data_IF_967038557681
#
_entry.id   IF_967038557681
#
_cell.length_a   1.000
_cell.length_b   1.000
_cell.length_c   1.000
_cell.angle_alpha   90.00
_cell.angle_beta   90.00
_cell.angle_gamma   90.00
#
_symmetry.space_group_name_H-M   'P 1'
#
loop_
_entity.id
_entity.type
_entity.pdbx_description
1 polymer ?
#
# COMPACT_ATOMS: atom_id res chain seq x y z
N UNK A 1 -12.69 -7.08 24.87
CA UNK A 1 -11.70 -6.16 24.16
C UNK A 1 -10.45 -6.56 23.19
N UNK A 2 -9.73 -7.69 24.63
CA UNK A 2 -8.55 -8.49 23.71
C UNK A 2 -8.55 -8.46 22.27
N UNK A 3 -10.21 -9.30 21.61
CA UNK A 3 -9.79 -9.93 20.31
C UNK A 3 -9.93 -8.67 19.56
N UNK A 4 -10.32 -7.08 19.79
CA UNK A 4 -10.30 -6.21 19.09
C UNK A 4 -8.97 -5.54 19.12
N UNK A 5 -7.87 -5.64 20.02
CA UNK A 5 -6.48 -5.27 20.02
C UNK A 5 -5.89 -5.91 19.37
N UNK A 6 -6.22 -7.32 19.72
CA UNK A 6 -5.34 -8.27 18.43
C UNK A 6 -5.32 -8.19 17.41
N UNK A 7 -6.53 -8.03 16.62
CA UNK A 7 -7.10 -7.66 15.21
C UNK A 7 -6.12 -6.43 15.01
N UNK A 8 -6.70 -5.42 15.54
CA UNK A 8 -5.54 -3.74 15.24
C UNK A 8 -4.42 -4.30 15.05
N UNK A 9 -3.52 -4.78 15.98
CA UNK A 9 -1.72 -5.31 16.21
C UNK A 9 -1.81 -6.50 15.22
N UNK A 10 -2.60 -7.17 14.48
CA UNK A 10 -1.94 -7.87 13.82
C UNK A 10 -1.59 -7.59 12.68
N UNK A 11 -1.85 -6.47 11.67
CA UNK A 11 -0.60 -6.32 10.73
C UNK A 11 0.43 -5.78 10.92
N UNK A 12 0.72 -4.78 12.13
CA UNK A 12 2.54 -4.86 12.50
C UNK A 12 2.93 -5.94 12.89
N UNK A 13 2.25 -7.03 13.51
CA UNK A 13 2.77 -8.19 13.83
C UNK A 13 3.64 -8.67 12.56
N UNK A 14 2.45 -9.12 11.76
CA UNK A 14 2.96 -9.33 10.36
C UNK A 14 4.44 -8.54 9.13
N UNK A 15 4.08 -7.56 9.73
CA UNK A 15 4.96 -6.66 9.08
C UNK A 15 6.20 -6.70 9.50
N UNK A 16 6.15 -6.83 11.08
CA UNK A 16 7.75 -7.65 11.78
C UNK A 16 7.98 -8.41 11.60
N UNK A 17 7.27 -9.78 11.49
CA UNK A 17 7.00 -10.98 10.96
C UNK A 17 8.53 -11.02 9.58
N UNK A 18 7.69 -10.61 8.68
CA UNK A 18 7.97 -10.04 7.07
C UNK A 18 9.63 -9.35 7.43
N UNK A 19 9.66 -8.85 8.02
CA UNK A 19 11.06 -7.86 7.93
C UNK A 19 11.98 -8.73 8.71
N UNK A 20 11.28 -9.63 9.44
CA UNK A 20 12.53 -10.34 10.24
C UNK A 20 13.03 -11.77 9.16
N UNK A 21 12.18 -12.25 8.25
CA UNK A 21 12.36 -13.47 7.75
C UNK A 21 13.28 -12.72 6.06
N UNK A 22 12.62 -11.67 5.55
CA UNK A 22 13.23 -11.15 4.69
C UNK A 22 14.72 -10.79 5.05
N UNK A 23 14.61 -10.13 5.85
CA UNK A 23 16.06 -9.37 6.32
C UNK A 23 17.03 -10.48 6.74
N UNK A 24 16.96 -11.89 7.59
CA UNK A 24 18.20 -13.00 7.36
C UNK A 24 17.90 -13.87 6.02
N UNK A 25 17.09 -13.62 4.85
CA UNK A 25 17.68 -14.18 3.42
C UNK A 25 18.10 -13.22 3.16
N UNK A 26 17.73 -11.71 2.32
CA UNK A 26 18.52 -11.05 1.53
C UNK A 26 19.10 -10.17 2.28
N UNK A 27 19.31 -10.28 3.78
CA UNK A 27 20.69 -9.46 4.38
C UNK A 27 20.30 -7.74 4.24
N UNK A 28 19.08 -7.17 3.79
CA UNK A 28 18.92 -5.73 3.38
C UNK A 28 18.42 -5.34 4.68
N UNK A 29 19.34 -4.24 4.78
CA UNK A 29 19.01 -3.57 5.91
C UNK A 29 17.60 -2.32 5.95
N UNK A 30 17.26 -2.03 4.48
CA UNK A 30 15.87 -1.54 4.66
C UNK A 30 14.45 -2.07 4.59
N UNK A 31 14.48 -3.13 4.69
CA UNK A 31 13.23 -4.17 5.14
C UNK A 31 13.37 -4.07 6.65
N UNK A 32 14.08 -3.66 7.74
CA UNK A 32 13.83 -3.06 8.96
C UNK A 32 12.47 -2.03 9.00
N UNK A 33 12.94 -0.86 8.12
CA UNK A 33 12.18 0.08 7.92
C UNK A 33 11.22 0.11 7.44
N UNK A 34 11.07 -0.51 5.70
CA UNK A 34 9.79 -0.24 5.09
C UNK A 34 8.62 -1.33 5.51
N UNK A 35 8.68 -2.76 5.76
CA UNK A 35 7.90 -3.51 6.35
C UNK A 35 7.38 -3.08 7.90
N UNK A 36 8.22 -2.75 9.16
CA UNK A 36 7.44 -2.10 9.84
C UNK A 36 6.57 -1.36 10.05
N UNK A 37 7.37 -0.14 9.32
CA UNK A 37 6.27 1.19 9.06
C UNK A 37 5.11 1.10 8.20
N UNK A 38 5.30 0.22 7.20
CA UNK A 38 3.71 -0.31 7.03
C UNK A 38 2.95 -0.62 7.65
N UNK A 39 2.82 -1.47 8.29
CA UNK A 39 2.25 -2.42 9.36
C UNK A 39 1.84 -1.72 10.72
N UNK A 40 2.88 -0.87 10.65
CA UNK A 40 2.04 0.28 11.71
C UNK A 40 1.43 0.98 11.07
N UNK A 41 1.29 1.74 10.14
CA UNK A 41 0.34 2.61 9.41
C UNK A 41 -0.65 1.94 8.98
N UNK A 42 -0.81 0.89 8.59
CA UNK A 42 -2.24 0.10 8.34
C UNK A 42 -2.92 0.04 10.06
N UNK A 43 -2.13 -0.11 10.90
CA UNK A 43 -2.89 -0.60 12.85
C UNK A 43 -3.20 0.80 13.25
N UNK A 44 -2.59 1.76 12.63
CA UNK A 44 -2.96 3.45 13.18
C UNK A 44 -3.98 3.48 11.86
N UNK A 45 -4.46 3.24 11.14
CA UNK A 45 -5.51 3.38 10.23
C UNK A 45 -6.76 2.99 10.88
N UNK A 46 -6.41 1.24 10.96
CA UNK A 46 -7.11 0.28 11.71
C UNK A 46 -7.85 1.24 12.90
N UNK A 47 -6.96 1.56 14.28
CA UNK A 47 -7.06 2.10 15.60
C UNK A 47 -8.18 2.97 14.99
N UNK A 48 -7.85 4.34 14.17
CA UNK A 48 -8.82 5.58 13.72
C UNK A 48 -10.27 5.15 13.29
N UNK A 49 -10.11 3.71 12.17
CA UNK A 49 -11.27 3.32 11.47
C UNK A 49 -12.19 2.69 13.32
N UNK A 50 -11.76 2.02 14.17
CA UNK A 50 -12.71 1.12 15.40
C UNK A 50 -12.75 2.83 16.20
N UNK A 51 -11.89 3.94 16.25
CA UNK A 51 -12.83 4.80 17.14
C UNK A 51 -13.63 5.78 16.63
N UNK A 52 -13.56 5.97 15.11
CA UNK A 52 -14.62 6.78 14.26
C UNK A 52 -16.20 5.95 13.87
N UNK A 53 -17.06 6.52 14.04
CA UNK A 53 -18.67 5.86 13.22
C UNK A 53 -19.13 6.77 12.33
N UNK A 54 -19.85 6.00 11.68
CA UNK A 54 -20.61 6.42 10.32
C UNK A 54 -19.06 6.62 8.95
N UNK A 55 -19.64 7.72 8.47
CA UNK A 55 -19.03 8.39 7.17
C UNK A 55 -17.54 8.49 7.42
N UNK A 56 -17.27 8.73 8.74
CA UNK A 56 -15.73 9.36 8.74
C UNK A 56 -14.90 7.98 9.41
N UNK A 57 -15.18 6.87 9.06
CA UNK A 57 -14.54 5.72 9.05
C UNK A 57 -13.14 5.43 7.89
N UNK A 58 -14.01 6.26 6.94
CA UNK A 58 -12.91 6.41 5.62
C UNK A 58 -11.41 7.63 5.98
N UNK A 59 -12.04 8.06 6.64
CA UNK A 59 -10.71 8.69 7.32
C UNK A 59 -9.70 8.02 7.75
N UNK A 60 -9.66 6.75 8.80
CA UNK A 60 -8.59 5.92 9.40
C UNK A 60 -7.98 5.12 8.12
N UNK A 61 -8.52 4.72 6.64
CA UNK A 61 -8.10 5.03 5.71
C UNK A 61 -7.01 5.52 4.88
N UNK A 62 -7.60 6.75 4.77
CA UNK A 62 -6.68 8.16 4.00
C UNK A 62 -5.65 8.69 5.08
N UNK A 63 -5.56 8.28 6.50
CA UNK A 63 -4.71 8.29 7.34
C UNK A 63 -3.27 6.97 7.06
N UNK A 64 -3.66 5.72 6.49
CA UNK A 64 -2.93 4.79 6.47
C UNK A 64 -2.56 4.88 5.19
N UNK A 65 -2.82 5.44 4.18
CA UNK A 65 -2.64 5.77 2.55
C UNK A 65 -1.32 7.06 2.72
N UNK A 66 -1.38 7.74 3.86
CA UNK A 66 -0.99 9.36 3.78
C UNK A 66 0.35 8.50 4.66
N UNK A 67 0.34 7.83 5.58
CA UNK A 67 1.73 7.53 6.52
C UNK A 67 2.52 6.92 5.90
N UNK A 68 1.97 5.90 4.60
CA UNK A 68 2.89 5.13 3.66
C UNK A 68 3.58 5.79 2.73
N UNK A 69 3.31 6.70 2.59
CA UNK A 69 3.46 7.59 1.32
C UNK A 69 5.30 8.30 1.36
N UNK A 70 5.53 8.32 2.29
CA UNK A 70 6.77 8.91 2.42
C UNK A 70 7.98 7.81 2.41
N UNK A 71 7.26 6.74 3.03
CA UNK A 71 8.12 5.67 2.75
C UNK A 71 8.32 4.81 1.45
N UNK A 72 7.36 5.04 0.57
CA UNK A 72 7.37 4.79 -1.29
C UNK A 72 7.91 5.73 -2.20
N UNK A 73 7.64 6.97 -1.69
CA UNK A 73 8.02 8.42 -2.34
C UNK A 73 9.75 8.62 -1.98
N UNK A 74 10.02 8.79 -0.76
CA UNK A 74 11.35 9.01 -0.24
C UNK A 74 12.35 8.18 0.03
N UNK A 75 11.86 7.01 0.74
CA UNK A 75 12.72 5.89 1.08
C UNK A 75 13.23 4.89 -0.12
N UNK A 76 12.73 4.44 -0.91
CA UNK A 76 13.00 3.51 -2.08
C UNK A 76 13.71 4.30 -3.23
N UNK A 77 13.10 5.50 -3.78
CA UNK A 77 14.01 6.21 -4.50
C UNK A 77 15.27 7.21 -4.24
N UNK A 78 15.46 7.24 -2.90
CA UNK A 78 16.40 7.95 -2.63
C UNK A 78 17.92 6.96 -1.71
N UNK A 79 16.98 5.79 -1.19
CA UNK A 79 18.07 4.72 -0.97
C UNK A 79 18.55 3.62 -1.56
N UNK A 80 17.30 3.34 -2.88
CA UNK A 80 17.82 1.80 -3.10
C UNK A 80 17.77 2.73 -4.65
N UNK A 81 17.77 3.74 -4.96
CA UNK A 81 18.18 4.53 -5.88
C UNK A 81 17.02 3.72 -7.64
N UNK A 82 15.91 3.39 -6.69
CA UNK A 82 14.88 2.29 -7.69
C UNK A 82 14.04 3.29 -7.87
N UNK A 83 13.89 3.20 -9.82
CA UNK A 83 13.21 4.00 -10.31
C UNK A 83 11.66 3.16 -10.54
N UNK A 84 10.69 3.39 -9.51
CA UNK A 84 9.21 2.95 -9.55
C UNK A 84 8.45 3.34 -10.81
N UNK A 85 9.05 4.14 -12.20
CA UNK A 85 8.62 4.23 -13.57
C UNK A 85 7.35 3.59 -13.94
N UNK A 86 6.60 3.37 -14.52
CA UNK A 86 5.99 3.05 -16.16
C UNK A 86 6.78 2.75 -16.79
N UNK A 87 7.54 3.77 -17.09
CA UNK A 87 8.25 3.68 -18.35
C UNK A 87 9.61 2.43 -18.20
N UNK A 88 9.81 2.45 -17.18
CA UNK A 88 11.21 1.11 -16.65
C UNK A 88 10.53 -0.31 -16.53
N UNK A 89 9.31 -0.04 -16.13
CA UNK A 89 8.62 -1.66 -16.55
C UNK A 89 8.33 -2.17 -18.12
N UNK A 90 7.71 -0.96 -18.88
CA UNK A 90 7.75 -1.75 -20.57
C UNK A 90 9.02 -1.75 -20.92
N UNK A 91 10.03 -0.99 -20.72
CA UNK A 91 10.94 -0.89 -21.51
C UNK A 91 11.98 -2.60 -20.90
N UNK A 92 11.65 -3.42 -19.32
CA UNK A 92 12.10 -4.35 -18.86
C UNK A 92 11.39 -5.52 -19.80
N UNK A 93 10.22 -5.36 -19.91
CA UNK A 93 9.32 -6.18 -20.61
C UNK A 93 9.49 -6.56 -21.79
N UNK A 94 10.05 -5.33 -22.65
CA UNK A 94 10.32 -5.61 -24.00
C UNK A 94 12.39 -5.93 -24.02
N UNK A 95 12.65 -6.03 -23.27
CA UNK A 95 13.73 -6.55 -23.32
C UNK A 95 13.87 -8.00 -23.12
N UNK A 96 12.64 -7.97 -21.88
CA UNK A 96 12.28 -9.65 -21.77
C UNK A 96 13.01 -10.54 -20.41
N UNK A 97 12.74 -9.44 -19.89
CA UNK A 97 13.34 -8.96 -18.68
C UNK A 97 12.50 -9.70 -17.34
N UNK A 98 11.86 -10.55 -17.39
CA UNK A 98 10.61 -11.09 -16.08
C UNK A 98 11.35 -11.03 -14.91
N UNK A 99 11.46 -10.04 -14.45
CA UNK A 99 11.77 -9.91 -12.62
C UNK A 99 11.06 -9.47 -11.73
N UNK A 100 11.72 -9.35 -10.48
CA UNK A 100 10.75 -9.20 -8.93
C UNK A 100 10.06 -8.48 -9.30
N UNK A 101 10.72 -6.70 -10.14
CA UNK A 101 9.69 -5.53 -10.39
C UNK A 101 8.40 -5.70 -11.38
N UNK A 102 8.49 -6.58 -12.33
CA UNK A 102 7.33 -6.61 -13.50
C UNK A 102 5.96 -7.86 -12.33
N UNK A 103 6.84 -9.02 -11.61
CA UNK A 103 5.44 -9.68 -10.96
C UNK A 103 5.09 -8.74 -10.02
N UNK A 104 5.87 -8.03 -9.44
CA UNK A 104 5.01 -7.23 -8.57
C UNK A 104 4.29 -5.92 -9.48
N UNK A 105 4.78 -5.23 -10.28
CA UNK A 105 3.43 -4.35 -11.09
C UNK A 105 2.53 -5.23 -11.83
N UNK A 106 2.54 -6.19 -12.31
CA UNK A 106 1.56 -6.95 -13.20
C UNK A 106 0.67 -7.35 -11.65
N UNK A 107 0.67 -7.90 -10.67
CA UNK A 107 -0.21 -8.53 -9.42
C UNK A 107 -0.90 -6.89 -9.01
N UNK A 108 0.13 -5.65 -8.84
CA UNK A 108 -0.40 -4.12 -8.28
C UNK A 108 -0.86 -3.46 -9.50
N UNK A 109 -0.81 -3.83 -10.24
CA UNK A 109 -1.47 -2.37 -11.78
C UNK A 109 -2.37 -3.15 -12.51
N UNK A 110 -2.24 -4.46 -12.87
CA UNK A 110 -2.72 -5.05 -14.02
C UNK A 110 -4.13 -5.89 -13.08
N UNK A 111 -3.68 -7.17 -12.26
CA UNK A 111 -4.70 -7.80 -11.60
C UNK A 111 -5.41 -7.01 -10.51
N UNK A 112 -4.87 -6.18 -9.95
CA UNK A 112 -4.97 -5.10 -8.49
C UNK A 112 -6.27 -4.62 -8.87
N UNK A 113 -6.30 -3.60 -10.13
CA UNK A 113 -7.73 -2.88 -10.29
C UNK A 113 -8.23 -4.11 -11.19
N UNK A 114 -8.27 -5.06 -11.25
CA UNK A 114 -9.00 -5.55 -12.46
C UNK A 114 -9.75 -6.80 -11.37
N UNK A 115 -9.69 -7.14 -10.22
CA UNK A 115 -10.18 -7.91 -9.39
C UNK A 115 -10.55 -7.39 -8.34
N UNK A 116 -10.21 -6.43 -7.58
CA UNK A 116 -10.35 -5.77 -6.56
C UNK A 116 -10.83 -4.17 -7.08
N UNK A 117 -10.89 -3.74 -8.36
CA UNK A 117 -11.54 -2.27 -8.36
C UNK A 117 -10.09 -1.54 -8.03
N UNK A 118 -8.62 -1.55 -7.65
CA UNK A 118 -7.92 -1.17 -6.67
C UNK A 118 -6.72 -1.26 -6.88
N UNK A 119 -5.70 -0.05 -7.08
CA UNK A 119 -4.55 -0.02 -7.44
C UNK A 119 -3.17 -0.91 -5.93
N UNK A 120 -2.57 -1.63 -5.51
CA UNK A 120 -2.05 -2.48 -4.94
C UNK A 120 -0.35 -1.50 -4.58
N UNK A 121 0.21 -0.87 -5.43
CA UNK A 121 1.44 -0.63 -5.18
C UNK A 121 2.26 0.68 -5.77
N UNK A 122 3.34 1.18 -4.75
CA UNK A 122 4.37 2.26 -5.26
C UNK A 122 3.69 3.81 -5.79
N UNK A 123 3.42 3.22 -7.13
CA UNK A 123 2.45 5.11 -7.89
C UNK A 123 1.09 4.75 -7.44
N UNK A 124 0.79 4.09 -7.27
CA UNK A 124 -1.11 3.66 -7.37
C UNK A 124 -1.24 4.16 -5.56
N UNK A 125 -0.33 4.19 -5.42
CA UNK A 125 -0.81 4.42 -3.54
C UNK A 125 -0.55 5.73 -3.26
N UNK A 126 0.51 6.56 -3.57
CA UNK A 126 0.89 7.99 -3.72
C UNK A 126 0.00 8.40 -4.08
N UNK A 127 -0.24 8.58 -5.50
CA UNK A 127 -1.66 9.09 -6.18
C UNK A 127 -2.91 8.55 -5.92
N UNK A 128 -3.06 7.24 -4.80
CA UNK A 128 -4.49 7.36 -4.13
C UNK A 128 -4.65 7.83 -2.74
N UNK A 129 -3.30 8.11 -2.33
CA UNK A 129 -3.18 8.69 -1.07
C UNK A 129 -3.61 10.10 -1.17
N UNK A 130 -2.96 10.97 -2.58
CA UNK A 130 -3.26 12.72 -3.06
C UNK A 130 -4.42 12.74 -3.12
N UNK A 131 -5.34 11.91 -4.02
CA UNK A 131 -6.77 11.82 -4.49
C UNK A 131 -7.66 11.70 -3.63
N UNK A 132 -7.50 10.29 -2.91
CA UNK A 132 -8.26 10.14 -1.74
C UNK A 132 -8.51 11.35 -0.71
N UNK A 133 -7.49 12.99 -0.70
CA UNK A 133 -7.91 13.84 -0.36
C UNK A 133 -8.47 15.05 -0.38
N UNK A 134 -8.25 14.75 -1.74
CA UNK A 134 -8.81 15.67 -2.62
C UNK A 134 -10.55 16.24 -2.65
N UNK A 135 -11.39 16.93 -2.71
CA UNK A 135 -12.84 17.15 -2.52
C UNK A 135 -13.13 16.78 -3.55
N UNK A 136 -13.06 15.74 -4.48
CA UNK A 136 -13.79 15.21 -5.67
C UNK A 136 -15.48 14.94 -5.22
N UNK A 137 -16.62 15.65 -5.48
CA UNK A 137 -17.83 15.50 -5.61
C UNK A 137 -18.08 14.44 -6.09
N UNK A 138 -18.08 13.71 -5.65
CA UNK A 138 -18.92 12.16 -6.52
C UNK A 138 -19.99 12.23 -6.93
N UNK A 139 -19.94 12.55 -8.11
CA UNK A 139 -21.17 12.58 -9.00
C UNK A 139 -21.45 11.18 -8.75
N UNK A 140 -22.64 10.47 -8.03
CA UNK A 140 -23.00 9.12 -7.80
C UNK A 140 -23.28 8.71 -9.45
N UNK A 141 -21.87 7.58 -9.44
CA UNK A 141 -22.22 6.72 -10.80
C UNK A 141 -23.92 6.27 -10.91
N UNK A 142 -24.44 6.24 -12.12
CA UNK A 142 -25.66 5.96 -12.15
C UNK A 142 -25.89 4.66 -11.65
N UNK A 143 -26.28 3.88 -10.53
CA UNK A 143 -27.08 2.77 -10.81
C UNK A 143 -26.31 1.84 -10.90
N UNK A 144 -24.88 1.13 -9.71
CA UNK A 144 -24.90 0.08 -9.78
C UNK A 144 -25.96 -1.01 -8.54
N UNK A 145 -26.46 -1.81 -9.33
CA UNK A 145 -27.32 -2.29 -8.37
C UNK A 145 -26.87 -3.57 -8.23
N UNK A 146 -26.38 -3.70 -6.97
CA UNK A 146 -25.71 -5.40 -6.44
C UNK A 146 -26.89 -6.44 -6.02
N UNK A 147 -27.02 -7.50 -7.14
CA UNK A 147 -28.13 -8.09 -7.35
C UNK A 147 -26.61 -9.60 -6.16
#
# INVERSE_FOLDING_TARGET
>A
MMAKIFRISLPFLIGLSIAIILNTFLRWWGFWVIFPWIGFSISTGMLIRSMLKGKKRILGRKVAILMVLPCLLLFVPIVNSENFQLEGVALIVMIGFFGKGFIHYAIAKIFGPLIWGRGFCGWACWTAAILDWLPVKSKKPPHFIPT
#
